data_IF_520304243583
#
_entry.id   IF_520304243583
#
_cell.length_a   1.000
_cell.length_b   1.000
_cell.length_c   1.000
_cell.angle_alpha   90.00
_cell.angle_beta   90.00
_cell.angle_gamma   90.00
#
_symmetry.space_group_name_H-M   'P 1'
#
loop_
_entity.id
_entity.type
_entity.pdbx_description
1 polymer ?
#
# COMPACT_ATOMS: atom_id res chain seq x y z
N UNK A 1 5.26 -14.14 -11.97
CA UNK A 1 5.24 -13.10 -13.38
C UNK A 1 5.76 -13.83 -14.22
N UNK A 2 6.20 -14.46 -15.41
CA UNK A 2 6.92 -14.80 -16.44
C UNK A 2 7.38 -14.02 -17.42
N UNK A 3 6.62 -12.75 -17.83
CA UNK A 3 6.91 -11.66 -18.73
C UNK A 3 7.45 -10.42 -18.12
N UNK A 4 8.39 -10.29 -17.47
CA UNK A 4 8.91 -8.98 -16.39
C UNK A 4 8.11 -8.36 -15.69
N UNK A 5 8.76 -7.38 -15.08
CA UNK A 5 7.87 -6.47 -14.15
C UNK A 5 6.95 -5.47 -14.68
N UNK A 6 7.51 -4.96 -16.57
CA UNK A 6 6.90 -4.15 -17.10
C UNK A 6 5.93 -4.60 -18.01
N UNK A 7 5.82 -5.79 -18.21
CA UNK A 7 4.71 -6.00 -19.78
C UNK A 7 3.49 -5.96 -18.93
N UNK A 8 2.18 -5.77 -19.55
CA UNK A 8 1.60 -6.20 -19.28
C UNK A 8 0.68 -7.34 -19.56
N UNK A 9 -0.04 -7.27 -18.15
CA UNK A 9 -1.17 -8.76 -18.09
C UNK A 9 -1.91 -9.51 -19.30
N UNK A 10 -2.25 -8.64 -19.75
CA UNK A 10 -3.26 -8.41 -21.63
C UNK A 10 -3.02 -7.68 -22.38
N UNK A 11 -1.88 -8.34 -23.71
CA UNK A 11 -2.04 -6.85 -24.64
C UNK A 11 -2.97 -7.45 -25.82
N UNK A 12 -3.73 -6.71 -26.41
CA UNK A 12 -4.60 -6.51 -27.81
C UNK A 12 -3.98 -5.85 -29.27
N UNK A 13 -3.39 -6.58 -29.72
CA UNK A 13 -2.62 -6.27 -31.15
C UNK A 13 -3.56 -5.71 -31.90
N UNK A 14 -4.48 -6.76 -32.51
CA UNK A 14 -5.34 -6.27 -34.02
C UNK A 14 -6.77 -7.37 -33.00
N UNK A 15 -7.75 -7.14 -33.98
CA UNK A 15 -9.27 -7.35 -33.91
C UNK A 15 -9.57 -7.08 -32.45
N UNK A 16 -10.83 -7.39 -32.18
CA UNK A 16 -12.02 -6.71 -31.20
C UNK A 16 -11.43 -7.73 -29.54
N UNK A 17 -11.73 -7.11 -28.70
CA UNK A 17 -12.00 -7.65 -27.38
C UNK A 17 -12.56 -7.58 -26.42
N UNK A 18 -12.48 -8.43 -25.31
CA UNK A 18 -13.94 -8.17 -24.45
C UNK A 18 -12.60 -8.90 -22.92
N UNK A 19 -12.38 -7.67 -22.26
CA UNK A 19 -11.81 -8.44 -21.03
C UNK A 19 -12.65 -7.87 -19.84
N UNK A 20 -13.00 -8.88 -19.02
CA UNK A 20 -14.39 -9.00 -18.08
C UNK A 20 -13.87 -9.89 -16.82
N UNK A 21 -14.40 -9.55 -15.81
CA UNK A 21 -14.52 -10.36 -14.28
C UNK A 21 -12.69 -10.83 -14.00
N UNK A 22 -11.74 -9.89 -14.11
CA UNK A 22 -10.24 -9.99 -13.74
C UNK A 22 -9.87 -9.29 -12.43
N UNK A 23 -9.10 -10.02 -11.93
CA UNK A 23 -8.17 -9.25 -10.71
C UNK A 23 -6.58 -9.66 -11.36
N UNK A 24 -5.99 -8.08 -11.41
CA UNK A 24 -5.05 -8.18 -11.60
C UNK A 24 -3.58 -7.42 -10.33
N UNK A 25 -2.52 -8.16 -10.80
CA UNK A 25 -1.37 -7.58 -9.45
C UNK A 25 -1.48 -6.12 -9.91
N UNK A 26 -0.92 -5.85 -8.40
CA UNK A 26 0.05 -4.20 -9.13
C UNK A 26 1.06 -4.31 -10.24
N UNK A 27 0.69 -3.93 -11.24
CA UNK A 27 1.54 -3.47 -12.19
C UNK A 27 1.06 -1.55 -12.36
N UNK A 28 1.98 -1.56 -13.17
CA UNK A 28 2.00 -0.47 -13.79
C UNK A 28 0.94 0.36 -15.08
N UNK A 29 0.84 -0.90 -15.65
CA UNK A 29 0.01 -1.42 -16.79
C UNK A 29 -0.96 -3.08 -16.98
N UNK A 30 -1.83 -3.06 -16.42
CA UNK A 30 -2.61 -4.09 -16.59
C UNK A 30 -3.32 -4.88 -18.08
N UNK A 31 -3.59 -3.92 -19.09
CA UNK A 31 -4.26 -4.07 -20.37
C UNK A 31 -3.52 -2.83 -21.19
N UNK A 32 -2.67 -3.32 -21.96
CA UNK A 32 -2.29 -2.94 -23.49
C UNK A 32 -3.35 -2.78 -24.48
N UNK A 33 -4.18 -1.90 -24.94
CA UNK A 33 -4.32 -1.86 -26.46
C UNK A 33 -4.10 -1.59 -27.45
N UNK A 34 -2.90 -2.09 -28.48
CA UNK A 34 -2.49 -1.60 -29.64
C UNK A 34 -3.32 -0.99 -30.70
N UNK A 35 -2.79 0.35 -31.58
CA UNK A 35 -3.69 0.79 -32.29
C UNK A 35 -4.16 0.04 -33.45
N UNK A 36 -3.64 -1.10 -33.95
CA UNK A 36 -4.14 -2.38 -34.39
C UNK A 36 -5.13 -2.89 -34.33
N UNK A 37 -5.80 -2.86 -32.84
CA UNK A 37 -7.19 -3.07 -32.57
C UNK A 37 -8.34 -2.31 -32.97
N UNK A 38 -9.40 -2.87 -33.39
CA UNK A 38 -10.40 -2.38 -33.83
C UNK A 38 -11.54 -2.06 -32.57
N UNK A 39 -11.57 -2.51 -31.64
CA UNK A 39 -12.78 -2.37 -30.83
C UNK A 39 -12.05 -3.28 -29.60
N UNK A 40 -12.41 -2.64 -27.97
CA UNK A 40 -12.33 -3.08 -26.52
C UNK A 40 -13.14 -2.85 -25.90
N UNK A 41 -13.55 -3.94 -24.95
CA UNK A 41 -14.76 -3.98 -23.97
C UNK A 41 -14.01 -4.15 -22.47
N UNK A 42 -13.54 -3.58 -21.65
CA UNK A 42 -13.16 -3.73 -20.83
C UNK A 42 -13.77 -3.72 -19.00
N UNK A 43 -14.55 -4.63 -18.81
CA UNK A 43 -15.38 -4.37 -17.57
C UNK A 43 -15.59 -5.32 -16.64
N UNK A 44 -16.14 -4.72 -15.21
CA UNK A 44 -16.19 -5.84 -14.38
C UNK A 44 -15.07 -6.23 -13.48
N UNK A 45 -13.71 -5.42 -13.90
CA UNK A 45 -12.19 -5.77 -13.33
C UNK A 45 -12.46 -5.11 -11.97
N UNK A 46 -11.46 -6.07 -11.19
CA UNK A 46 -11.34 -5.62 -9.89
C UNK A 46 -9.50 -5.59 -9.54
N UNK A 47 -9.45 -4.51 -9.16
CA UNK A 47 -7.91 -4.21 -9.42
C UNK A 47 -7.69 -3.69 -8.07
N UNK A 48 -7.25 -4.09 -7.04
CA UNK A 48 -6.72 -3.00 -5.83
C UNK A 48 -6.26 -1.80 -5.56
N UNK A 49 -5.61 -1.53 -6.75
CA UNK A 49 -5.15 -0.18 -7.02
C UNK A 49 -5.15 0.44 -8.48
N UNK A 50 -6.57 0.01 -9.04
CA UNK A 50 -7.23 0.85 -10.12
C UNK A 50 -6.53 -0.03 -11.75
N UNK A 51 -7.45 -0.68 -12.12
CA UNK A 51 -7.30 -0.93 -13.64
C UNK A 51 -6.46 -0.06 -14.34
N UNK A 52 -5.19 -0.29 -14.34
CA UNK A 52 -4.60 0.74 -15.63
C UNK A 52 -4.52 0.20 -16.81
N UNK A 53 -5.08 0.79 -18.09
CA UNK A 53 -5.08 0.47 -18.98
C UNK A 53 -4.28 1.38 -20.41
N UNK A 54 -3.74 1.02 -21.03
CA UNK A 54 -2.87 1.96 -22.20
C UNK A 54 -3.75 1.62 -23.19
N UNK A 55 -4.58 2.84 -23.89
CA UNK A 55 -5.52 2.62 -24.70
C UNK A 55 -4.94 3.32 -26.16
N UNK A 56 -5.00 2.53 -27.25
CA UNK A 56 -4.06 2.79 -28.35
C UNK A 56 -5.28 2.84 -29.39
N UNK A 57 -6.51 2.91 -29.26
CA UNK A 57 -7.61 2.86 -29.78
C UNK A 57 -8.46 3.83 -30.05
N UNK A 58 -8.36 4.96 -28.68
CA UNK A 58 -9.44 5.70 -28.37
C UNK A 58 -10.66 5.22 -27.94
N UNK A 59 -11.89 6.01 -29.02
CA UNK A 59 -12.98 5.99 -28.19
C UNK A 59 -13.64 4.89 -29.28
N UNK A 60 -13.23 3.91 -29.60
CA UNK A 60 -13.28 2.39 -29.78
C UNK A 60 -13.19 1.33 -28.63
N UNK A 61 -13.09 1.97 -27.59
CA UNK A 61 -12.59 1.03 -26.65
C UNK A 61 -13.53 1.81 -25.32
N UNK A 62 -14.64 0.73 -24.95
CA UNK A 62 -15.22 0.93 -24.10
C UNK A 62 -14.62 0.58 -22.58
N UNK A 63 -14.80 1.53 -21.36
CA UNK A 63 -14.08 1.00 -20.07
C UNK A 63 -15.45 1.38 -19.00
N UNK A 64 -16.27 0.49 -18.35
CA UNK A 64 -16.85 0.46 -17.73
C UNK A 64 -17.24 -0.52 -16.29
N UNK A 65 -17.91 -0.39 -15.40
CA UNK A 65 -18.11 -1.42 -14.14
C UNK A 65 -16.64 -1.68 -13.80
N UNK A 66 -16.02 -1.08 -13.83
CA UNK A 66 -14.10 -1.30 -12.74
C UNK A 66 -14.18 -0.36 -12.23
N UNK A 67 -13.50 -1.00 -10.64
CA UNK A 67 -13.10 -0.16 -9.61
C UNK A 67 -12.54 1.29 -10.05
N UNK A 68 -13.30 2.22 -9.34
CA UNK A 68 -13.09 3.81 -10.01
C UNK A 68 -11.99 4.06 -9.75
N UNK A 69 -11.25 4.63 -10.45
CA UNK A 69 -10.21 5.33 -10.05
C UNK A 69 -9.57 6.46 -8.97
N UNK A 70 -9.41 5.93 -7.90
CA UNK A 70 -8.91 6.57 -6.70
C UNK A 70 -9.36 8.34 -7.06
N UNK A 71 -9.77 9.38 -6.78
CA UNK A 71 -9.12 10.57 -6.68
C UNK A 71 -7.80 10.75 -6.06
N UNK A 72 -7.16 11.61 -7.20
CA UNK A 72 -5.28 11.84 -6.57
C UNK A 72 -5.43 13.03 -5.42
N UNK A 73 -4.77 12.78 -4.41
CA UNK A 73 -4.28 13.54 -3.64
C UNK A 73 -4.01 14.77 -3.63
N UNK A 74 -4.06 15.63 -2.84
CA UNK A 74 -3.68 17.10 -3.06
C UNK A 74 -2.56 17.34 -1.95
N UNK A 75 -1.95 18.16 -2.09
CA UNK A 75 -1.24 18.87 -0.77
C UNK A 75 -1.67 18.96 0.48
N UNK A 76 -2.74 19.57 0.42
CA UNK A 76 -3.31 19.63 1.84
C UNK A 76 -4.00 18.31 2.27
N UNK A 77 -4.25 17.54 1.59
CA UNK A 77 -4.39 16.23 2.08
C UNK A 77 -3.93 15.51 3.05
N UNK A 78 -2.23 16.04 2.58
CA UNK A 78 -0.67 15.45 3.72
C UNK A 78 -0.70 16.34 4.48
N UNK A 79 -1.24 17.32 4.92
CA UNK A 79 -0.89 18.04 5.85
C UNK A 79 -1.33 17.45 7.35
N UNK A 80 -2.75 16.77 8.11
CA UNK A 80 -2.61 16.09 8.34
C UNK A 80 -3.53 15.03 8.64
N UNK A 81 -3.38 13.67 8.58
CA UNK A 81 -3.82 12.85 7.89
C UNK A 81 -3.74 11.29 8.52
N UNK A 82 -4.56 10.37 8.41
CA UNK A 82 -4.41 8.82 8.88
C UNK A 82 -4.60 7.77 7.50
N UNK A 83 -3.96 6.87 7.50
CA UNK A 83 -3.56 6.22 6.26
C UNK A 83 -3.72 4.47 7.66
N UNK A 84 -5.04 3.60 7.03
CA UNK A 84 -4.78 2.55 7.57
C UNK A 84 -4.44 1.46 6.51
N UNK A 85 -3.78 0.06 6.96
CA UNK A 85 -2.96 -0.63 6.14
C UNK A 85 -3.67 -1.14 6.38
N UNK A 86 -5.06 -1.81 5.93
CA UNK A 86 -6.13 -2.30 5.46
C UNK A 86 -7.43 -2.17 4.57
N UNK A 87 -7.03 -0.57 4.03
CA UNK A 87 -7.93 0.26 3.51
C UNK A 87 -7.55 0.51 2.04
N UNK A 88 -8.57 0.96 1.22
CA UNK A 88 -8.68 1.21 -0.34
C UNK A 88 -7.27 2.05 -0.64
N UNK A 89 -6.21 2.20 -1.35
CA UNK A 89 -5.12 2.24 -1.91
C UNK A 89 -3.76 2.40 -0.78
N UNK A 90 -3.99 1.71 0.03
CA UNK A 90 -2.81 1.77 1.51
C UNK A 90 -1.50 1.28 0.46
N UNK A 91 -1.81 0.30 -0.41
CA UNK A 91 -1.00 -0.04 -1.41
C UNK A 91 0.31 1.22 -1.81
N UNK A 92 -0.24 2.25 -2.15
CA UNK A 92 1.00 3.49 -2.89
C UNK A 92 1.55 3.58 -1.73
N UNK A 93 1.37 3.67 -0.79
CA UNK A 93 2.37 4.06 0.33
C UNK A 93 3.21 2.83 1.27
N UNK A 94 3.37 1.63 0.73
CA UNK A 94 3.82 0.47 1.19
C UNK A 94 4.20 -0.60 0.27
N UNK A 95 5.49 -1.04 0.57
CA UNK A 95 6.72 -1.81 -0.03
C UNK A 95 7.27 -2.85 0.53
N UNK A 96 7.17 -4.15 0.55
CA UNK A 96 7.45 -5.46 0.69
C UNK A 96 6.31 -5.76 2.33
N UNK A 97 5.26 -5.42 2.33
CA UNK A 97 4.14 -5.73 2.73
C UNK A 97 3.43 -6.95 2.50
N UNK A 98 2.93 -7.80 3.24
CA UNK A 98 1.67 -9.24 3.15
C UNK A 98 0.39 -8.56 2.31
N UNK A 99 -0.11 -9.02 2.29
CA UNK A 99 -1.92 -8.12 1.96
C UNK A 99 -2.80 -8.57 2.88
N UNK A 100 -3.77 -7.43 2.88
CA UNK A 100 -4.39 -7.37 4.26
C UNK A 100 -5.24 -8.15 4.91
N UNK A 101 -4.72 -8.32 6.14
CA UNK A 101 -5.92 -9.17 6.87
C UNK A 101 -7.00 -9.19 7.16
N UNK A 102 -8.61 -9.25 6.71
CA UNK A 102 -9.62 -8.75 7.21
C UNK A 102 -9.90 -9.16 8.52
N UNK A 103 -9.13 -9.67 9.64
CA UNK A 103 -9.47 -9.79 11.14
C UNK A 103 -8.79 -8.77 11.74
N UNK A 104 -9.18 -8.57 13.05
CA UNK A 104 -8.62 -7.67 14.23
C UNK A 104 -8.82 -6.38 13.79
N UNK A 105 -9.65 -5.55 13.25
CA UNK A 105 -9.60 -4.14 12.64
C UNK A 105 -8.41 -3.62 11.57
N UNK A 106 -8.06 -4.86 10.79
CA UNK A 106 -7.37 -5.04 9.49
C UNK A 106 -6.32 -4.54 10.06
N UNK A 107 -4.91 -5.08 9.10
CA UNK A 107 -3.65 -4.50 9.32
C UNK A 107 -2.63 -5.81 8.08
N UNK A 108 -1.73 -4.90 7.76
CA UNK A 108 -0.87 -5.38 6.85
C UNK A 108 0.32 -6.08 7.79
N UNK A 109 0.93 -7.34 7.43
CA UNK A 109 1.59 -8.10 8.12
C UNK A 109 3.22 -7.37 6.90
N UNK A 110 4.17 -6.90 8.00
CA UNK A 110 5.21 -6.70 7.43
C UNK A 110 5.99 -7.54 7.24
N UNK A 111 6.87 -7.96 5.94
CA UNK A 111 8.57 -8.69 5.64
C UNK A 111 9.04 -8.36 5.89
N UNK A 112 10.85 -8.99 6.33
CA UNK A 112 11.88 -8.35 6.55
C UNK A 112 12.23 -7.20 5.50
N UNK A 113 12.53 -6.09 5.94
CA UNK A 113 12.72 -4.68 4.65
C UNK A 113 11.27 -3.96 4.55
N UNK A 114 9.76 -4.53 4.80
CA UNK A 114 9.34 -3.70 4.45
C UNK A 114 9.46 -2.13 4.66
N UNK A 115 8.40 -1.19 4.06
CA UNK A 115 8.79 0.24 4.18
C UNK A 115 7.37 0.84 3.58
N UNK A 116 7.25 1.93 4.30
CA UNK A 116 6.58 3.40 4.09
C UNK A 116 7.15 4.29 3.52
N UNK A 117 6.19 4.43 2.60
CA UNK A 117 7.00 6.20 1.76
C UNK A 117 5.44 7.09 1.69
N UNK A 118 5.67 7.95 3.04
CA UNK A 118 4.92 8.83 2.81
C UNK A 118 5.20 10.20 2.52
N UNK A 119 3.57 10.74 2.26
CA UNK A 119 4.24 12.18 1.73
C UNK A 119 3.33 13.25 3.04
N UNK A 120 4.16 13.95 2.85
CA UNK A 120 3.70 15.62 3.95
C UNK A 120 4.49 16.82 3.50
N UNK A 121 3.83 18.71 4.04
CA UNK A 121 4.63 19.34 3.09
C UNK A 121 6.06 19.57 3.99
N UNK A 122 6.49 19.80 2.86
CA UNK A 122 7.99 20.03 2.86
C UNK A 122 8.56 20.50 4.34
N UNK A 123 9.91 20.56 5.00
CA UNK A 123 10.04 21.12 6.38
C UNK A 123 9.27 20.95 7.64
N UNK A 124 8.52 20.74 7.09
CA UNK A 124 7.37 20.72 7.92
C UNK A 124 7.35 19.31 9.46
N UNK A 125 7.31 19.91 10.48
CA UNK A 125 7.18 19.00 11.66
C UNK A 125 5.83 18.14 11.80
N UNK A 126 5.77 16.73 11.52
CA UNK A 126 5.23 16.32 12.21
C UNK A 126 5.03 14.94 13.29
N UNK A 127 3.50 15.13 14.01
CA UNK A 127 4.10 14.24 15.15
C UNK A 127 3.67 13.17 14.40
N UNK A 128 4.31 11.69 14.46
CA UNK A 128 4.00 10.70 13.53
C UNK A 128 3.58 9.50 14.07
N UNK A 129 2.55 8.82 13.93
CA UNK A 129 1.86 7.56 15.19
C UNK A 129 1.61 6.25 14.06
N UNK A 130 2.52 5.32 14.75
CA UNK A 130 2.07 4.10 14.22
C UNK A 130 1.31 3.08 15.43
N UNK A 131 0.10 2.97 14.50
CA UNK A 131 -0.51 1.62 15.78
C UNK A 131 -0.35 0.44 14.97
N UNK A 132 0.29 -0.80 15.96
CA UNK A 132 1.31 -1.76 15.17
C UNK A 132 0.71 -3.20 16.15
N UNK A 133 0.98 -3.89 15.76
CA UNK A 133 0.71 -5.25 16.63
C UNK A 133 1.92 -6.77 16.42
N UNK A 134 2.99 -6.29 17.42
CA UNK A 134 4.25 -7.02 17.55
C UNK A 134 3.61 -8.54 18.07
N UNK A 135 4.24 -9.53 16.90
CA UNK A 135 4.59 -11.20 18.29
C UNK A 135 5.55 -10.97 18.54
N UNK A 136 6.14 -11.79 19.84
CA UNK A 136 7.28 -12.10 20.06
C UNK A 136 8.30 -12.28 19.23
N UNK A 137 7.80 -13.22 18.43
CA UNK A 137 9.12 -13.64 17.31
C UNK A 137 9.45 -12.71 16.74
N UNK A 138 8.73 -11.77 16.53
CA UNK A 138 9.28 -10.52 15.76
C UNK A 138 10.14 -9.49 16.44
N UNK A 139 10.47 -9.91 17.35
CA UNK A 139 11.41 -8.61 18.64
C UNK A 139 12.71 -9.27 18.03
N UNK A 140 13.83 -8.41 18.05
CA UNK A 140 15.12 -8.85 18.15
C UNK A 140 15.74 -7.54 18.70
N UNK A 141 16.80 -7.88 18.82
CA UNK A 141 17.68 -6.23 19.41
C UNK A 141 17.93 -5.29 18.07
N UNK A 142 17.01 -3.91 18.24
CA UNK A 142 17.44 -3.23 17.58
C UNK A 142 15.96 -3.47 16.50
N UNK A 143 14.77 -4.08 17.20
CA UNK A 143 13.93 -3.75 16.20
C UNK A 143 13.00 -2.81 16.41
N UNK A 144 12.68 -2.25 15.42
CA UNK A 144 11.71 -0.37 14.99
C UNK A 144 11.45 -0.20 14.26
N UNK A 145 10.87 1.10 14.22
CA UNK A 145 10.41 1.46 12.73
C UNK A 145 12.00 3.11 12.63
N UNK A 146 12.47 2.86 11.25
CA UNK A 146 13.65 3.63 11.40
C UNK A 146 13.36 4.78 10.02
N UNK A 147 13.96 5.80 10.16
CA UNK A 147 14.53 6.82 9.01
C UNK A 147 15.72 6.90 8.56
N UNK A 148 15.97 6.59 7.82
CA UNK A 148 17.67 6.07 7.08
C UNK A 148 18.00 5.33 7.97
N UNK A 149 19.04 5.11 8.74
CA UNK A 149 20.12 4.55 10.01
C UNK A 149 19.69 5.00 11.31
N UNK A 150 18.25 5.76 11.33
CA UNK A 150 18.05 5.60 13.20
C UNK A 150 17.04 5.71 13.06
N UNK A 151 16.87 4.57 14.30
CA UNK A 151 15.91 3.70 15.23
C UNK A 151 14.98 5.04 15.59
N UNK A 152 13.68 5.01 14.85
CA UNK A 152 13.01 6.47 15.79
C UNK A 152 11.84 5.95 16.59
N UNK A 153 11.10 4.40 16.40
CA UNK A 153 10.58 4.19 17.64
C UNK A 153 10.89 2.54 17.58
N UNK A 154 11.00 2.47 18.76
CA UNK A 154 11.95 0.80 19.26
C UNK A 154 10.68 0.21 19.19
N UNK A 155 11.14 -1.27 18.96
CA UNK A 155 10.03 -2.46 19.24
C UNK A 155 10.05 -2.74 20.00
N UNK A 156 9.83 -3.03 21.29
CA UNK A 156 10.59 -3.85 23.03
C UNK A 156 9.52 -4.92 23.29
N UNK A 157 8.67 -5.01 23.10
CA UNK A 157 7.49 -6.15 23.15
C UNK A 157 6.58 -6.29 22.43
N UNK A 158 5.29 -7.83 23.13
CA UNK A 158 4.77 -7.78 22.30
C UNK A 158 3.17 -7.28 22.55
N UNK A 159 2.21 -7.55 21.87
CA UNK A 159 0.99 -7.51 21.47
C UNK A 159 0.99 -6.13 21.08
N UNK A 160 -0.23 -5.24 21.07
CA UNK A 160 -0.51 -3.82 20.47
C UNK A 160 0.06 -2.74 21.20
N UNK A 161 0.35 -1.65 19.86
CA UNK A 161 1.44 -0.78 20.47
C UNK A 161 0.88 0.40 19.83
N UNK A 162 1.03 1.66 20.09
CA UNK A 162 1.03 2.74 19.61
C UNK A 162 2.46 3.19 19.80
N UNK A 163 2.89 3.62 18.99
CA UNK A 163 4.43 3.98 18.39
C UNK A 163 4.33 5.51 18.22
N UNK A 164 5.13 6.66 18.65
CA UNK A 164 5.19 8.09 18.40
C UNK A 164 6.08 8.58 18.36
N UNK A 165 6.05 9.00 17.30
CA UNK A 165 7.77 10.24 17.30
C UNK A 165 7.41 11.38 16.52
N UNK A 166 8.71 12.67 16.78
CA UNK A 166 8.34 13.55 15.75
C UNK A 166 9.48 13.86 14.80
N UNK A 167 9.05 14.04 13.45
CA UNK A 167 9.87 13.96 12.18
C UNK A 167 9.86 15.34 11.65
N UNK A 168 11.04 15.85 10.97
CA UNK A 168 10.76 17.08 9.66
C UNK A 168 11.10 16.46 8.56
N UNK A 169 10.04 16.84 7.71
CA UNK A 169 9.73 16.35 6.67
C UNK A 169 10.71 16.72 5.73
N UNK A 170 11.79 15.99 5.04
CA UNK A 170 12.70 16.33 3.46
C UNK A 170 11.77 17.41 2.78
N UNK A 171 13.24 18.08 2.14
CA UNK A 171 12.77 18.82 1.23
C UNK A 171 11.71 18.77 -0.42
N UNK A 172 11.54 17.32 -0.49
CA UNK A 172 11.36 17.01 -1.48
C UNK A 172 9.72 16.61 -0.94
N UNK A 173 9.32 17.04 0.60
CA UNK A 173 7.71 16.43 0.79
C UNK A 173 7.50 14.62 1.20
N UNK A 174 9.35 13.87 0.46
CA UNK A 174 8.21 12.57 1.12
C UNK A 174 9.65 11.63 2.28
N UNK A 175 9.14 10.96 3.08
CA UNK A 175 9.81 10.44 4.11
C UNK A 175 9.38 8.88 3.93
N UNK A 176 10.32 7.94 4.20
CA UNK A 176 10.78 6.36 4.01
C UNK A 176 10.60 5.82 5.37
N UNK A 177 10.09 5.19 5.88
CA UNK A 177 9.74 4.51 7.14
C UNK A 177 9.96 2.99 6.81
N UNK A 178 11.37 2.44 7.42
CA UNK A 178 11.41 1.33 7.04
C UNK A 178 11.59 0.27 8.38
N UNK A 179 10.83 -0.41 8.33
CA UNK A 179 10.43 -1.71 9.33
C UNK A 179 11.61 -2.74 9.56
N UNK A 180 12.21 -2.75 11.23
CA UNK A 180 13.53 -3.57 11.37
C UNK A 180 12.81 -4.87 12.34
N UNK A 181 12.82 -5.64 11.97
CA UNK A 181 11.99 -6.48 12.69
C UNK A 181 12.42 -7.96 12.50
N UNK A 182 12.49 -8.84 13.55
CA UNK A 182 12.91 -10.57 13.14
C UNK A 182 11.64 -10.93 12.09
N UNK A 183 12.53 -11.81 11.19
CA UNK A 183 11.38 -12.96 10.49
C UNK A 183 11.16 -13.85 11.34
N UNK A 184 9.60 -13.97 11.02
CA UNK A 184 9.15 -15.42 11.60
C UNK A 184 7.94 -16.36 10.42
N UNK A 185 7.33 -17.42 10.94
CA UNK A 185 6.72 -17.87 10.18
C UNK A 185 6.03 -18.56 11.30
N UNK A 186 3.97 -18.73 11.18
CA UNK A 186 3.44 -19.41 11.89
C UNK A 186 3.89 -21.01 11.77
N UNK A 187 3.79 -21.60 10.82
CA UNK A 187 4.24 -23.27 9.90
C UNK A 187 5.34 -23.46 10.72
N UNK A 188 6.60 -22.92 10.73
CA UNK A 188 7.53 -22.91 11.26
C UNK A 188 7.87 -22.62 13.21
N UNK A 189 6.98 -22.32 13.84
CA UNK A 189 6.60 -22.15 14.86
C UNK A 189 5.59 -23.66 15.16
N UNK A 190 4.52 -23.35 14.20
CA UNK A 190 3.35 -24.73 14.51
C UNK A 190 3.77 -25.64 13.26
N UNK A 191 4.07 -27.35 12.96
CA UNK A 191 3.71 -27.37 11.69
C UNK A 191 2.54 -27.88 10.85
N UNK A 192 1.75 -27.67 12.36
CA UNK A 192 0.34 -28.12 11.84
C UNK A 192 -0.33 -26.77 11.30
N UNK A 193 -0.03 -25.66 11.71
CA UNK A 193 -0.23 -23.95 10.59
C UNK A 193 -0.50 -24.42 9.76
N UNK A 194 -1.27 -24.24 8.59
CA UNK A 194 -0.75 -24.32 7.57
C UNK A 194 -0.25 -22.91 6.89
N UNK A 195 -0.22 -21.57 7.65
CA UNK A 195 -0.01 -20.96 7.19
C UNK A 195 1.59 -20.48 7.16
N UNK A 196 1.87 -20.33 5.56
CA UNK A 196 3.24 -20.59 5.63
C UNK A 196 4.08 -19.25 5.45
N UNK A 197 3.61 -18.24 5.71
CA UNK A 197 3.59 -16.78 4.65
C UNK A 197 4.84 -16.49 5.92
N UNK A 198 6.15 -15.55 5.68
CA UNK A 198 6.98 -15.34 6.45
C UNK A 198 6.81 -13.63 6.61
N UNK A 199 6.19 -13.81 7.99
CA UNK A 199 5.98 -12.38 8.78
C UNK A 199 6.89 -11.49 9.39
N UNK A 200 6.56 -10.34 9.83
CA UNK A 200 7.11 -9.14 10.61
C UNK A 200 6.19 -8.63 11.78
N UNK A 201 6.20 -7.79 11.63
CA UNK A 201 4.70 -6.82 12.39
C UNK A 201 3.71 -6.43 11.45
N UNK A 202 2.25 -6.39 12.33
CA UNK A 202 1.53 -6.11 11.68
C UNK A 202 1.07 -5.01 12.15
N UNK A 203 1.32 -3.75 10.73
CA UNK A 203 0.81 -2.45 10.82
C UNK A 203 -0.59 -1.99 10.45
N UNK A 204 -1.44 -1.35 11.42
CA UNK A 204 -2.83 -1.60 11.02
C UNK A 204 -3.65 -0.04 10.45
N UNK A 205 -2.48 1.44 11.58
CA UNK A 205 -2.75 2.43 10.81
C UNK A 205 -1.18 3.20 11.48
N UNK A 206 -1.23 4.27 10.57
CA UNK A 206 -0.06 5.32 10.38
C UNK A 206 -0.81 6.80 10.41
N UNK A 207 -0.58 7.64 11.02
CA UNK A 207 -1.31 8.62 11.57
C UNK A 207 -0.02 10.20 11.47
N UNK A 208 0.01 10.70 10.55
CA UNK A 208 0.73 12.18 10.23
C UNK A 208 -0.18 13.31 10.49
N UNK A 209 0.82 14.06 12.01
CA UNK A 209 -0.26 15.32 12.39
C UNK A 209 1.02 16.58 12.10
N UNK A 210 0.65 17.86 12.01
CA UNK A 210 1.74 18.31 11.68
C UNK A 210 1.15 19.74 12.93
N UNK A 211 -0.42 19.87 12.83
CA UNK A 211 -1.49 21.02 13.69
C UNK A 211 -2.82 19.66 14.39
N UNK A 212 -2.34 19.68 15.58
CA UNK A 212 -3.15 18.82 16.57
C UNK A 212 -4.40 19.57 16.68
N UNK A 213 -4.97 20.31 16.61
CA UNK A 213 -5.97 21.31 16.28
C UNK A 213 -6.60 21.00 14.98
N UNK A 214 -6.15 20.93 14.22
CA UNK A 214 -6.71 20.35 12.59
C UNK A 214 -7.79 19.38 12.59
N UNK A 215 -8.42 19.35 11.79
CA UNK A 215 -8.90 17.98 11.23
C UNK A 215 -8.07 17.46 10.73
N UNK A 216 -8.22 15.81 11.02
CA UNK A 216 -7.72 13.94 10.51
C UNK A 216 -8.24 13.78 8.83
N UNK A 217 -7.30 13.86 7.85
CA UNK A 217 -7.95 13.35 6.86
C UNK A 217 -8.15 12.16 6.69
N UNK A 218 -8.69 11.34 6.05
CA UNK A 218 -8.19 9.91 5.97
C UNK A 218 -7.96 9.27 4.46
N UNK A 219 -6.82 9.19 4.37
CA UNK A 219 -6.35 9.10 2.89
C UNK A 219 -6.76 7.48 2.55
N UNK A 220 -8.08 6.34 3.16
CA UNK A 220 -8.43 5.17 2.38
C UNK A 220 -9.84 5.59 2.12
N UNK A 221 -10.32 6.84 2.31
CA UNK A 221 -12.13 7.51 2.21
C UNK A 221 -11.62 8.28 0.71
N UNK A 222 -12.28 7.06 -0.17
CA UNK A 222 -12.40 7.70 -1.46
C UNK A 222 -13.90 8.40 -1.61
N UNK A 223 -14.64 9.23 -0.79
CA UNK A 223 -15.77 10.17 -1.14
C UNK A 223 -15.39 10.97 -2.37
N UNK A 224 -15.50 10.47 -3.70
CA UNK A 224 -15.31 11.41 -4.68
C UNK A 224 -16.89 12.24 -4.31
N UNK A 225 -16.47 13.33 -4.05
CA UNK A 225 -17.60 14.84 -3.93
C UNK A 225 -17.20 15.41 -5.29
#
# INVERSE_FOLDING_TARGET
>A
DALGADAAAITLNKGVGIVSGNTFAEKPTHIEIGAGAKAAVITANWSPNVLSVKNGIGDNCEITANIPKPREFTDDDFANYSLKLNGVNDSRFVDGFIYAEPTNGGMRWSSSGASLSLRGTPDAVYTVTFNIMSDKNALMDGAGIYVGNKNLMPITQEGMLTLTNKVTMPKDGRIKFDVKVKNWSPNALNPAEPDKRVLGVGIMEVRMISDPKAPVFSLNNLKNE
#
